data_IF_896387992767
#
_entry.id   IF_896387992767
#
_cell.length_a   1.000
_cell.length_b   1.000
_cell.length_c   1.000
_cell.angle_alpha   90.00
_cell.angle_beta   90.00
_cell.angle_gamma   90.00
#
_symmetry.space_group_name_H-M   'P 1'
#
loop_
_entity.id
_entity.type
_entity.pdbx_description
1 polymer ?
#
# COMPACT_ATOMS: atom_id res chain seq x y z
N UNK A 1 -10.66 3.09 -19.22
CA UNK A 1 -9.17 3.07 -19.10
C UNK A 1 -9.07 2.06 -17.65
N UNK A 2 -9.21 0.45 -17.27
CA UNK A 2 -9.22 0.08 -16.09
C UNK A 2 -8.49 -1.19 -15.86
N UNK A 3 -7.64 -1.37 -16.81
CA UNK A 3 -6.57 -2.87 -16.37
C UNK A 3 -4.94 -1.73 -16.36
N UNK A 4 -4.75 -1.04 -15.21
CA UNK A 4 -3.69 -0.51 -15.03
C UNK A 4 -3.14 -0.60 -13.26
N UNK A 5 -1.62 -1.17 -13.19
CA UNK A 5 -1.96 -0.98 -11.84
C UNK A 5 -1.42 0.51 -11.41
N UNK A 6 -2.36 0.96 -10.30
CA UNK A 6 -2.44 2.52 -9.70
C UNK A 6 -1.66 2.16 -7.83
N UNK A 7 -0.58 3.02 -7.96
CA UNK A 7 0.26 2.69 -6.83
C UNK A 7 -0.01 3.90 -5.80
N UNK A 8 -0.78 2.89 -4.64
CA UNK A 8 -2.02 3.64 -3.44
C UNK A 8 -0.87 3.40 -2.22
N UNK A 9 -0.01 2.71 -1.89
CA UNK A 9 0.81 2.58 -0.78
C UNK A 9 2.33 3.05 -1.14
N UNK A 10 3.26 4.18 -0.40
CA UNK A 10 4.08 4.39 -0.54
C UNK A 10 5.07 4.46 0.82
N UNK A 11 5.64 3.80 1.77
CA UNK A 11 6.17 4.19 2.34
C UNK A 11 7.76 3.74 3.44
N UNK A 12 8.63 4.14 3.33
CA UNK A 12 9.90 4.12 4.06
C UNK A 12 9.48 2.67 5.03
N UNK A 13 10.22 1.68 4.30
CA UNK A 13 10.26 0.30 5.48
C UNK A 13 11.60 0.14 5.77
N UNK A 14 12.62 0.47 5.80
CA UNK A 14 13.78 0.01 6.01
C UNK A 14 14.96 1.56 5.62
N UNK A 15 16.29 1.83 6.02
CA UNK A 15 17.17 2.64 5.80
C UNK A 15 17.76 2.49 3.71
N UNK A 16 16.98 1.76 3.27
CA UNK A 16 17.48 1.29 2.15
C UNK A 16 16.43 0.44 1.17
N UNK A 17 15.04 0.39 1.86
CA UNK A 17 14.24 -0.37 0.77
C UNK A 17 12.86 0.96 1.75
N UNK A 18 11.83 1.20 0.34
CA UNK A 18 10.29 0.95 0.55
C UNK A 18 9.36 0.30 0.34
N UNK A 19 8.46 0.22 1.01
CA UNK A 19 7.41 -0.63 0.93
C UNK A 19 6.59 -0.09 0.15
N UNK A 20 5.73 -0.86 -1.08
CA UNK A 20 5.08 0.03 -1.99
C UNK A 20 3.66 -1.37 -2.36
N UNK A 21 2.55 -0.83 -2.23
CA UNK A 21 1.47 -1.59 -3.13
C UNK A 21 0.55 -0.57 -3.93
N UNK A 22 0.00 -1.65 -4.56
CA UNK A 22 -0.60 -0.77 -5.96
C UNK A 22 -1.94 -1.80 -6.33
N UNK A 23 -2.73 -1.59 -6.97
CA UNK A 23 -4.48 -1.80 -7.42
C UNK A 23 -3.83 -3.29 -8.41
N UNK A 24 -2.57 -3.47 -8.87
CA UNK A 24 -2.62 -4.38 -9.61
C UNK A 24 -3.58 -4.93 -10.87
N UNK A 25 -4.19 -4.40 -11.45
CA UNK A 25 -5.48 -4.31 -12.06
C UNK A 25 -6.50 -5.13 -11.52
N UNK A 26 -6.86 -4.53 -10.42
CA UNK A 26 -7.94 -5.57 -9.66
C UNK A 26 -7.05 -6.50 -9.13
N UNK A 27 -6.36 -6.39 -9.32
CA UNK A 27 -5.03 -7.93 -8.19
C UNK A 27 -4.33 -7.24 -6.98
N UNK A 28 -4.38 -6.65 -6.41
CA UNK A 28 -3.79 -5.82 -5.73
C UNK A 28 -2.80 -6.69 -4.91
N UNK A 29 -1.58 -6.05 -5.52
CA UNK A 29 -0.09 -6.75 -4.76
C UNK A 29 1.29 -5.44 -4.35
N UNK A 30 1.91 -5.88 -3.30
CA UNK A 30 2.76 -4.96 -3.04
C UNK A 30 4.34 -5.88 -3.01
N UNK A 31 5.15 -4.85 -2.58
CA UNK A 31 6.78 -5.33 -2.77
C UNK A 31 7.83 -4.28 -2.47
N UNK A 32 8.86 -4.59 -2.20
CA UNK A 32 9.89 -3.29 -1.63
C UNK A 32 10.56 -2.99 -2.85
N UNK A 33 10.87 -1.59 -2.71
CA UNK A 33 11.95 -1.14 -3.96
C UNK A 33 13.28 -0.67 -3.58
N UNK A 34 14.44 -1.49 -3.67
CA UNK A 34 15.50 -0.79 -3.05
C UNK A 34 16.15 0.35 -3.37
N UNK A 35 16.50 1.36 -2.75
CA UNK A 35 16.70 2.33 -2.59
C UNK A 35 18.63 2.92 -2.80
N UNK A 36 19.15 1.49 -2.11
CA UNK A 36 20.76 1.56 -1.83
C UNK A 36 20.88 2.40 -0.61
N UNK A 37 22.24 2.65 -0.14
CA UNK A 37 22.52 3.48 1.20
C UNK A 37 22.61 4.50 0.94
N UNK A 38 22.44 5.46 2.17
CA UNK A 38 22.64 7.13 1.89
C UNK A 38 24.09 7.72 1.36
N UNK A 39 25.04 6.72 0.97
CA UNK A 39 26.48 7.39 1.24
C UNK A 39 27.05 6.68 -1.12
N UNK A 40 26.15 6.02 -0.83
CA UNK A 40 26.06 5.14 -2.71
C UNK A 40 25.28 5.61 -3.38
N UNK A 41 24.90 5.57 -4.56
CA UNK A 41 24.31 5.66 -5.83
C UNK A 41 22.71 5.63 -4.98
N UNK A 42 22.05 6.10 -6.07
CA UNK A 42 20.38 5.62 -5.56
C UNK A 42 20.10 4.60 -7.07
N UNK A 43 20.06 3.85 -5.99
CA UNK A 43 19.79 2.43 -6.29
C UNK A 43 18.02 2.74 -6.94
N UNK A 44 17.05 2.30 -7.94
CA UNK A 44 15.24 2.30 -8.13
C UNK A 44 14.82 1.32 -8.63
N UNK A 45 15.32 0.28 -7.57
CA UNK A 45 14.71 -1.29 -8.21
C UNK A 45 13.91 -2.26 -7.16
N UNK A 46 13.10 -2.43 -8.28
CA UNK A 46 11.62 -3.87 -7.64
C UNK A 46 12.27 -5.36 -7.37
N UNK A 47 11.75 -5.51 -6.21
CA UNK A 47 12.00 -7.20 -6.22
C UNK A 47 10.87 -7.58 -6.31
N UNK A 48 11.38 -8.25 -7.97
CA UNK A 48 9.64 -8.76 -8.31
C UNK A 48 9.44 -10.50 -8.21
N UNK A 49 10.48 -10.90 -6.94
CA UNK A 49 10.89 -12.24 -6.98
C UNK A 49 9.80 -12.37 -5.13
N UNK A 50 9.80 -11.08 -4.53
CA UNK A 50 9.12 -11.07 -3.34
C UNK A 50 8.21 -10.23 -3.10
N UNK A 51 7.14 -10.42 -4.41
CA UNK A 51 6.14 -9.45 -4.63
C UNK A 51 5.23 -10.84 -3.11
N UNK A 52 4.09 -9.84 -2.27
CA UNK A 52 3.03 -9.91 -1.47
C UNK A 52 1.89 -9.68 -2.21
N UNK A 53 0.83 -10.72 -1.27
CA UNK A 53 -0.89 -10.01 -1.43
C UNK A 53 -1.12 -8.84 -0.85
N UNK A 54 -1.39 -7.60 -1.96
CA UNK A 54 -2.00 -6.35 -1.26
C UNK A 54 -3.36 -6.67 -0.65
N UNK A 55 -3.49 -7.74 -0.98
CA UNK A 55 -5.31 -7.84 -0.17
C UNK A 55 -5.47 -7.39 1.55
N UNK A 56 -6.49 -6.35 1.46
CA UNK A 56 -6.40 -5.56 2.82
C UNK A 56 -4.90 -4.76 3.06
N UNK A 57 -4.35 -4.64 2.23
CA UNK A 57 -3.06 -3.82 2.26
C UNK A 57 -3.13 -2.49 1.58
N UNK A 58 -4.36 -2.55 0.19
CA UNK A 58 -4.55 -2.00 -1.09
C UNK A 58 -5.37 -2.02 -1.44
N UNK A 59 -6.14 -0.99 -1.81
CA UNK A 59 -7.70 -1.43 -2.54
C UNK A 59 -7.86 -1.70 -3.86
N UNK A 60 -8.58 -2.47 -4.41
CA UNK A 60 -8.50 -3.38 -6.07
C UNK A 60 -8.88 -2.13 -6.84
N UNK A 61 -10.02 -1.17 -6.19
CA UNK A 61 -10.10 0.10 -7.35
C UNK A 61 -9.40 1.02 -7.11
N UNK A 62 -8.79 2.03 -7.87
CA UNK A 62 -8.23 3.53 -8.08
C UNK A 62 -9.06 4.65 -7.59
N UNK A 63 -10.21 4.40 -7.89
CA UNK A 63 -10.98 5.62 -7.87
C UNK A 63 -11.03 6.47 -6.35
N UNK A 64 -11.52 5.30 -5.30
CA UNK A 64 -12.12 5.45 -4.13
C UNK A 64 -10.80 6.18 -3.25
N UNK A 65 -10.92 7.09 -2.26
CA UNK A 65 -9.74 7.67 -1.77
C UNK A 65 -9.65 6.90 -0.78
N UNK A 66 -8.08 6.30 -0.26
CA UNK A 66 -7.47 5.56 0.09
C UNK A 66 -6.45 6.21 0.98
N UNK A 67 -5.90 5.95 2.49
CA UNK A 67 -4.84 6.60 3.32
C UNK A 67 -4.34 4.97 3.79
N UNK A 68 -3.04 5.19 4.22
CA UNK A 68 -2.62 4.43 4.67
C UNK A 68 -1.15 5.12 5.89
N UNK A 69 -0.84 4.59 6.51
CA UNK A 69 -0.15 4.75 7.92
C UNK A 69 1.23 3.34 7.90
N UNK A 70 2.37 3.50 7.87
CA UNK A 70 3.26 2.13 8.22
C UNK A 70 3.86 2.59 9.57
N UNK A 71 3.89 1.87 10.64
CA UNK A 71 4.59 2.12 11.93
C UNK A 71 5.58 0.59 12.28
N UNK A 72 6.51 0.66 12.95
CA UNK A 72 7.26 -0.08 13.19
C UNK A 72 6.99 -1.63 13.25
N UNK A 73 6.01 -1.88 13.81
CA UNK A 73 5.04 -3.26 14.04
C UNK A 73 3.94 -3.22 13.14
N UNK A 74 2.96 -2.60 12.64
CA UNK A 74 1.68 -2.71 11.88
C UNK A 74 1.62 -1.71 10.96
N UNK A 75 1.20 -1.80 10.02
CA UNK A 75 0.53 -1.05 9.23
C UNK A 75 -0.87 -1.06 9.10
N UNK A 76 -1.23 0.55 8.96
CA UNK A 76 -3.08 0.80 9.32
C UNK A 76 -3.12 1.23 8.01
N UNK A 77 -4.47 1.24 7.17
CA UNK A 77 -5.18 1.23 6.55
C UNK A 77 -6.38 2.21 6.37
N UNK A 78 -7.18 2.97 6.08
CA UNK A 78 -8.22 3.46 5.92
C UNK A 78 -8.44 3.88 4.63
N UNK A 79 -9.98 2.94 4.25
CA UNK A 79 -10.56 3.04 3.39
C UNK A 79 -12.02 3.64 3.32
N UNK A 80 -12.18 4.81 3.03
CA UNK A 80 -12.91 5.22 2.90
C UNK A 80 -14.36 4.12 2.13
N UNK A 81 -15.19 3.80 2.79
CA UNK A 81 -16.69 3.58 2.58
C UNK A 81 -17.57 5.15 2.31
N UNK A 82 -17.79 4.96 1.37
CA UNK A 82 -18.85 6.15 0.76
C UNK A 82 -20.19 5.76 1.10
N UNK A 83 -20.69 5.46 2.18
CA UNK A 83 -22.51 5.31 2.32
C UNK A 83 -22.73 6.30 1.99
N UNK A 84 -23.82 6.10 0.93
CA UNK A 84 -25.11 7.15 0.72
C UNK A 84 -26.02 6.49 2.12
N UNK A 85 -26.53 7.05 3.15
CA UNK A 85 -27.55 7.04 4.05
C UNK A 85 -28.22 8.04 3.16
N UNK A 86 -29.83 8.26 3.26
CA UNK A 86 -30.70 8.73 2.21
C UNK A 86 -30.60 10.65 2.64
N UNK A 87 -29.84 11.03 1.92
CA UNK A 87 -29.72 13.03 2.06
C UNK A 87 -28.25 12.99 2.71
N UNK A 88 -27.78 12.27 3.19
CA UNK A 88 -26.45 12.63 4.08
C UNK A 88 -25.00 11.42 3.73
N UNK A 89 -23.99 12.21 2.79
CA UNK A 89 -22.77 11.19 2.73
C UNK A 89 -22.12 11.24 4.05
N UNK A 90 -21.94 10.20 4.74
CA UNK A 90 -21.47 9.88 5.93
C UNK A 90 -19.98 9.13 5.36
N UNK A 91 -19.00 9.53 5.61
CA UNK A 91 -17.39 9.05 4.94
C UNK A 91 -17.40 8.30 6.72
N UNK A 92 -17.62 6.76 6.76
CA UNK A 92 -17.12 6.29 8.08
C UNK A 92 -15.91 5.72 7.38
N UNK A 93 -14.27 6.33 8.24
CA UNK A 93 -13.63 4.97 7.64
C UNK A 93 -13.12 3.88 8.48
N UNK A 94 -13.29 2.71 7.49
CA UNK A 94 -13.21 1.34 8.50
C UNK A 94 -11.62 1.65 8.65
N UNK A 95 -10.95 1.38 10.03
CA UNK A 95 -9.55 1.11 10.30
C UNK A 95 -9.46 -0.33 9.96
N UNK A 96 -8.20 -1.14 9.28
CA UNK A 96 -8.22 -2.13 9.18
C UNK A 96 -6.36 -1.97 9.51
N UNK A 97 -6.44 -3.05 10.55
CA UNK A 97 -5.09 -3.57 11.13
C UNK A 97 -4.79 -4.43 9.98
N UNK A 98 -4.13 -4.28 9.19
CA UNK A 98 -3.22 -5.64 8.89
C UNK A 98 -2.28 -5.68 9.75
N UNK A 99 -1.69 -7.00 10.00
CA UNK A 99 -0.93 -7.29 10.60
C UNK A 99 0.22 -7.92 9.18
N UNK A 100 1.45 -7.07 9.23
CA UNK A 100 2.53 -7.56 8.24
C UNK A 100 3.57 -7.80 9.28
N UNK A 101 4.64 -8.96 8.39
CA UNK A 101 5.44 -9.52 9.00
C UNK A 101 6.66 -8.60 9.55
N UNK A 102 7.29 -8.38 10.60
CA UNK A 102 8.42 -8.19 10.63
C UNK A 102 9.29 -9.33 10.26
N UNK A 103 10.52 -9.19 9.81
CA UNK A 103 11.24 -9.96 8.66
C UNK A 103 11.00 -10.81 7.76
N UNK A 104 11.43 -10.14 6.76
CA UNK A 104 11.90 -10.79 5.44
C UNK A 104 12.71 -9.72 4.83
N UNK A 105 14.00 -8.79 5.16
CA UNK A 105 15.49 -8.48 4.44
C UNK A 105 16.12 -8.66 5.51
#
# INVERSE_FOLDING_TARGET
>A
EECANFIKVLHHYNKTHLYTCGTGAFHPLCGYVELGSQKEEIVFKLDTQNLETGRLKCPFDPHPPFASIMTVQSYVITYESVGLWCDHVYASPFLEKSVGSPSKV
#
